data_IF_345805340484
#
_entry.id   IF_345805340484
#
_cell.length_a   1.000
_cell.length_b   1.000
_cell.length_c   1.000
_cell.angle_alpha   90.00
_cell.angle_beta   90.00
_cell.angle_gamma   90.00
#
_symmetry.space_group_name_H-M   'P 1'
#
loop_
_entity.id
_entity.type
_entity.pdbx_description
1 polymer ?
#
# COMPACT_ATOMS: atom_id res chain seq x y z
N UNK A 1 -8.54 -11.07 23.12
CA UNK A 1 -9.83 -10.76 22.99
C UNK A 1 -10.24 -9.35 23.66
N UNK A 2 -10.40 -9.73 24.83
CA UNK A 2 -10.98 -8.60 25.34
C UNK A 2 -9.87 -7.04 25.61
N UNK A 3 -8.46 -7.81 25.85
CA UNK A 3 -7.66 -6.31 25.92
C UNK A 3 -7.40 -5.63 24.48
N UNK A 4 -7.42 -6.15 23.46
CA UNK A 4 -8.10 -5.67 22.05
C UNK A 4 -8.90 -4.56 21.87
N UNK A 5 -10.13 -5.07 22.32
CA UNK A 5 -11.24 -4.51 22.34
C UNK A 5 -11.26 -3.28 23.53
N UNK A 6 -9.98 -3.04 24.56
CA UNK A 6 -9.96 -2.03 25.46
C UNK A 6 -8.98 -1.07 24.74
N UNK A 7 -8.15 -1.37 23.58
CA UNK A 7 -7.14 -0.52 23.53
C UNK A 7 -7.99 0.14 22.29
N UNK A 8 -8.78 -0.18 21.45
CA UNK A 8 -9.76 0.42 20.34
C UNK A 8 -10.74 1.37 21.03
N UNK A 9 -11.26 1.24 22.52
CA UNK A 9 -12.08 2.30 22.93
C UNK A 9 -11.11 3.61 23.90
N UNK A 10 -10.09 3.17 24.02
CA UNK A 10 -9.00 4.39 24.32
C UNK A 10 -9.24 5.53 23.66
N UNK A 11 -10.18 6.46 23.21
CA UNK A 11 -10.14 7.67 22.37
C UNK A 11 -9.24 8.59 22.94
N UNK A 12 -7.86 9.01 23.08
CA UNK A 12 -6.95 9.71 23.24
C UNK A 12 -5.40 10.16 22.51
N UNK A 13 -5.22 10.88 21.72
CA UNK A 13 -4.04 11.30 21.31
C UNK A 13 -4.31 11.33 19.71
N UNK A 14 -3.14 11.39 19.12
CA UNK A 14 -2.47 10.92 17.23
C UNK A 14 -3.09 9.84 17.01
N UNK A 15 -3.24 8.89 17.87
CA UNK A 15 -3.39 7.58 17.55
C UNK A 15 -4.92 7.70 17.16
N UNK A 16 -6.37 8.20 17.52
CA UNK A 16 -7.02 8.38 17.16
C UNK A 16 -7.62 8.23 16.00
N UNK A 17 -6.62 8.96 15.32
CA UNK A 17 -7.32 8.88 13.70
C UNK A 17 -6.80 7.78 12.61
N UNK A 18 -6.31 6.66 13.52
CA UNK A 18 -5.49 5.71 12.83
C UNK A 18 -6.36 4.25 13.20
N UNK A 19 -6.56 3.20 12.56
CA UNK A 19 -7.58 2.39 12.43
C UNK A 19 -7.53 1.39 13.78
N UNK A 20 -8.03 1.76 14.71
CA UNK A 20 -8.15 0.79 15.89
C UNK A 20 -9.50 0.93 16.27
N UNK A 21 -9.92 0.44 15.01
CA UNK A 21 -11.61 0.33 15.53
C UNK A 21 -12.25 -0.51 14.49
N UNK A 22 -11.66 -1.86 14.80
CA UNK A 22 -11.96 -2.90 13.84
C UNK A 22 -13.65 -3.28 13.44
N UNK A 23 -13.96 -2.54 12.13
CA UNK A 23 -14.87 -2.76 11.26
C UNK A 23 -15.44 -4.36 10.45
N UNK A 24 -14.44 -4.90 10.05
CA UNK A 24 -14.47 -6.03 9.02
C UNK A 24 -14.09 -7.17 9.51
N UNK A 25 -14.22 -7.20 10.84
CA UNK A 25 -13.23 -8.63 11.20
C UNK A 25 -13.95 -9.72 10.85
N UNK A 26 -14.56 -9.79 11.04
CA UNK A 26 -15.85 -10.80 10.15
C UNK A 26 -16.73 -10.93 8.69
N UNK A 27 -15.96 -9.75 8.14
CA UNK A 27 -16.44 -9.58 6.67
C UNK A 27 -16.44 -10.60 5.66
N UNK A 28 -16.91 -11.24 5.07
CA UNK A 28 -16.09 -12.08 3.89
C UNK A 28 -15.80 -11.91 2.87
N UNK A 29 -14.29 -12.45 2.86
CA UNK A 29 -13.23 -12.59 1.84
C UNK A 29 -12.37 -11.31 2.85
N UNK A 30 -12.60 -10.90 3.76
CA UNK A 30 -11.42 -10.07 4.32
C UNK A 30 -11.17 -10.17 5.43
N UNK A 31 -9.72 -9.89 5.40
CA UNK A 31 -8.59 -10.75 6.48
C UNK A 31 -7.97 -9.36 6.95
N UNK A 32 -8.23 -9.10 8.50
CA UNK A 32 -7.80 -8.43 9.31
C UNK A 32 -6.38 -9.37 9.99
N UNK A 33 -5.11 -9.22 9.70
CA UNK A 33 -3.99 -9.75 10.33
C UNK A 33 -2.96 -8.57 10.74
N UNK A 34 -3.59 -8.36 12.28
CA UNK A 34 -2.39 -6.99 13.14
C UNK A 34 -0.98 -8.34 13.05
N UNK A 35 -0.22 -7.72 12.64
CA UNK A 35 1.33 -8.01 12.96
C UNK A 35 1.83 -7.80 14.21
N UNK A 36 0.94 -6.99 14.85
CA UNK A 36 1.25 -6.82 15.86
C UNK A 36 0.39 -7.54 17.16
N UNK A 37 -0.27 -8.52 16.55
CA UNK A 37 -0.66 -9.28 17.73
C UNK A 37 -0.13 -10.21 18.90
N UNK A 38 -0.12 -10.07 20.03
CA UNK A 38 0.91 -10.29 21.11
C UNK A 38 0.25 -11.64 21.51
N UNK A 39 -0.22 -13.35 21.16
CA UNK A 39 0.82 -13.52 20.39
C UNK A 39 0.54 -13.56 19.17
N UNK A 40 1.85 -14.07 17.86
CA UNK A 40 1.17 -13.75 16.86
C UNK A 40 0.31 -15.06 16.42
N UNK A 41 -0.41 -15.13 15.49
CA UNK A 41 -1.36 -16.15 15.30
C UNK A 41 -0.63 -17.29 14.43
N UNK A 42 -0.77 -18.57 15.36
CA UNK A 42 0.34 -19.82 14.39
C UNK A 42 0.26 -19.69 13.37
N UNK A 43 1.47 -19.96 12.47
CA UNK A 43 1.61 -20.22 11.16
C UNK A 43 1.46 -19.00 10.31
N UNK A 44 1.20 -17.98 10.89
CA UNK A 44 1.01 -16.26 10.00
C UNK A 44 2.14 -16.18 9.08
N UNK A 45 2.45 -16.45 8.32
CA UNK A 45 3.28 -15.50 7.57
C UNK A 45 2.85 -14.45 6.66
N UNK A 46 3.30 -13.26 6.82
CA UNK A 46 2.81 -11.90 6.21
C UNK A 46 2.73 -11.95 5.02
N UNK A 47 3.91 -12.17 4.56
CA UNK A 47 4.26 -12.38 3.34
C UNK A 47 3.55 -13.14 2.29
N UNK A 48 3.70 -14.31 2.61
CA UNK A 48 2.90 -15.28 1.77
C UNK A 48 1.15 -15.25 1.97
N UNK A 49 0.77 -14.38 3.04
CA UNK A 49 -0.65 -14.09 2.62
C UNK A 49 -0.82 -13.11 1.58
N UNK A 50 0.18 -11.84 2.28
CA UNK A 50 0.32 -10.65 0.97
C UNK A 50 0.15 -11.13 -0.51
N UNK A 51 1.39 -12.32 -0.30
CA UNK A 51 1.17 -12.56 -2.30
C UNK A 51 -0.22 -13.48 -2.74
N UNK A 52 -1.16 -14.09 -1.34
CA UNK A 52 -2.30 -14.72 -1.98
C UNK A 52 -3.49 -13.94 -2.14
N UNK A 53 -3.23 -12.24 -1.55
CA UNK A 53 -4.32 -11.08 -1.26
C UNK A 53 -4.43 -10.61 -2.54
N UNK A 54 -5.45 -10.08 -2.96
CA UNK A 54 -5.59 -9.45 -4.44
C UNK A 54 -5.96 -7.64 -3.89
N UNK A 55 -6.10 -7.04 -3.25
CA UNK A 55 -5.70 -5.90 -2.47
C UNK A 55 -5.57 -5.89 -1.21
N UNK A 56 -4.50 -5.07 -0.86
CA UNK A 56 -3.65 -4.66 0.42
C UNK A 56 -3.41 -3.74 1.01
N UNK A 57 -4.43 -3.50 2.16
CA UNK A 57 -4.62 -2.07 3.01
C UNK A 57 -3.52 -1.29 3.45
N UNK A 58 -3.37 0.26 2.86
CA UNK A 58 -2.07 0.95 3.09
C UNK A 58 -3.06 1.96 3.46
N UNK A 59 -3.37 2.32 4.94
CA UNK A 59 -4.01 3.53 5.44
C UNK A 59 -3.19 4.30 6.12
N UNK A 60 -3.25 5.52 5.86
CA UNK A 60 -2.43 6.38 6.96
C UNK A 60 -2.34 5.77 8.12
N UNK A 61 -0.75 6.38 8.57
CA UNK A 61 -0.33 6.09 9.72
C UNK A 61 1.20 5.70 9.75
N UNK A 62 1.65 6.05 10.88
CA UNK A 62 3.18 5.36 11.25
C UNK A 62 3.52 4.26 10.67
N UNK A 63 5.06 4.09 9.40
CA UNK A 63 4.89 3.39 8.50
C UNK A 63 4.23 2.79 6.91
N UNK A 64 3.41 3.91 6.80
CA UNK A 64 2.38 3.85 5.70
C UNK A 64 3.48 3.61 4.32
N UNK A 65 4.62 4.05 4.44
CA UNK A 65 5.66 3.94 3.17
C UNK A 65 5.94 2.52 2.94
N UNK A 66 6.45 2.13 4.42
CA UNK A 66 6.55 0.37 4.02
C UNK A 66 5.44 -0.32 3.61
N UNK A 67 4.64 -0.23 3.98
CA UNK A 67 2.89 -0.96 3.81
C UNK A 67 2.54 -1.21 2.21
N UNK A 68 3.11 0.52 1.49
CA UNK A 68 2.54 0.29 0.16
C UNK A 68 3.46 0.09 -0.55
N UNK A 69 5.11 -0.07 -0.42
CA UNK A 69 6.07 -0.56 -0.92
C UNK A 69 5.89 -2.38 -0.79
N UNK A 70 5.87 -2.10 0.34
CA UNK A 70 5.57 -4.35 0.80
C UNK A 70 4.53 -4.62 -0.19
N UNK A 71 3.40 -4.00 -0.30
CA UNK A 71 2.51 -4.20 -1.16
C UNK A 71 2.94 -4.64 -2.54
N UNK A 72 3.29 -3.53 -3.16
CA UNK A 72 3.90 -3.62 -4.72
C UNK A 72 5.06 -4.22 -4.70
N UNK A 73 5.50 -4.88 -4.05
CA UNK A 73 7.16 -5.71 -3.50
C UNK A 73 6.14 -7.38 -3.88
N UNK A 74 4.74 -7.37 -3.16
CA UNK A 74 4.69 -9.01 -3.21
C UNK A 74 3.70 -8.65 -3.95
N UNK A 75 3.11 -8.48 -5.13
CA UNK A 75 2.66 -7.74 -6.42
C UNK A 75 1.07 -7.92 -5.99
N UNK A 76 0.82 -7.17 -4.66
CA UNK A 76 -0.94 -6.88 -3.99
C UNK A 76 -1.10 -5.59 -4.16
N UNK A 77 -2.60 -5.28 -4.68
CA UNK A 77 -2.90 -3.75 -5.36
C UNK A 77 -3.40 -2.90 -4.16
N UNK A 78 -2.30 -2.23 -4.08
CA UNK A 78 -2.20 -1.22 -2.72
C UNK A 78 -3.35 -0.44 -2.53
N UNK A 79 -4.31 -0.74 -1.92
CA UNK A 79 -5.74 0.71 -1.33
C UNK A 79 -5.13 1.10 -0.43
N UNK A 80 -5.11 2.91 -0.74
CA UNK A 80 -3.99 3.69 -0.17
C UNK A 80 -5.71 4.73 0.53
N UNK A 81 -5.36 4.98 1.80
CA UNK A 81 -6.87 5.14 2.18
C UNK A 81 -5.83 6.48 3.14
N UNK A 82 -5.83 8.04 2.50
CA UNK A 82 -4.92 9.05 3.76
C UNK A 82 -5.50 10.30 3.56
N UNK A 83 -6.75 10.49 2.79
CA UNK A 83 -7.40 11.69 3.23
C UNK A 83 -7.94 11.67 3.74
N UNK A 84 -8.59 12.20 5.15
CA UNK A 84 -8.96 11.85 6.20
C UNK A 84 -10.64 13.10 5.95
N UNK A 85 -10.77 13.59 4.88
CA UNK A 85 -11.41 14.79 4.61
C UNK A 85 -11.61 16.10 4.92
N UNK A 86 -10.51 16.54 6.22
CA UNK A 86 -10.66 17.48 6.99
C UNK A 86 -9.81 18.40 6.47
N UNK A 87 -9.18 18.25 5.50
CA UNK A 87 -8.12 19.27 4.57
C UNK A 87 -6.82 19.62 5.95
N UNK A 88 -6.81 18.88 7.01
CA UNK A 88 -5.76 19.67 8.21
C UNK A 88 -4.75 17.95 7.95
N UNK A 89 -5.24 17.22 6.90
CA UNK A 89 -3.94 15.90 6.90
C UNK A 89 -4.51 15.55 5.35
N UNK A 90 -3.58 16.39 4.34
CA UNK A 90 -3.34 16.32 2.93
C UNK A 90 -2.92 14.96 2.72
N UNK A 91 -3.56 14.54 1.70
CA UNK A 91 -3.02 13.09 1.09
C UNK A 91 -1.27 13.56 0.88
N UNK A 92 -0.83 12.34 0.81
CA UNK A 92 0.90 12.31 0.55
C UNK A 92 0.77 11.31 -0.53
N UNK A 93 2.47 12.14 -1.13
CA UNK A 93 2.70 11.33 -2.15
C UNK A 93 3.76 10.33 -1.78
N UNK A 94 3.49 9.35 -2.83
CA UNK A 94 3.91 8.00 -2.80
C UNK A 94 5.29 7.94 -3.09
N UNK A 95 5.81 6.90 -3.07
CA UNK A 95 7.34 7.17 -3.78
C UNK A 95 7.53 7.15 -5.45
N UNK A 96 8.21 8.47 -5.48
CA UNK A 96 8.16 9.19 -7.70
C UNK A 96 6.70 9.18 -7.92
N UNK A 97 6.08 9.44 -6.96
CA UNK A 97 4.66 9.58 -7.78
C UNK A 97 4.44 11.16 -8.25
N UNK A 98 3.60 11.29 -10.00
CA UNK A 98 4.17 12.43 -10.15
C UNK A 98 5.31 12.27 -11.25
N UNK A 99 6.29 12.99 -10.74
CA UNK A 99 7.45 12.58 -11.88
C UNK A 99 7.84 11.41 -12.73
N UNK A 100 7.45 10.33 -11.77
CA UNK A 100 8.04 8.79 -12.83
C UNK A 100 6.51 7.81 -12.81
N UNK A 101 5.69 7.89 -11.64
CA UNK A 101 5.49 6.85 -11.38
C UNK A 101 3.93 7.28 -11.28
N UNK A 102 2.41 6.85 -11.64
CA UNK A 102 1.40 6.62 -11.88
C UNK A 102 0.40 6.10 -10.90
N UNK A 103 0.77 6.37 -9.64
CA UNK A 103 0.23 5.90 -8.42
C UNK A 103 -1.34 5.24 -8.43
N UNK A 104 -1.75 6.19 -9.39
CA UNK A 104 -3.64 6.34 -9.38
C UNK A 104 -3.72 4.71 -10.63
N UNK A 105 -3.17 4.29 -11.31
CA UNK A 105 -2.89 3.47 -12.50
C UNK A 105 -2.52 2.02 -11.77
N UNK A 106 -1.62 1.79 -10.33
CA UNK A 106 -1.12 1.04 -10.26
C UNK A 106 -1.87 0.55 -8.40
N UNK A 107 -2.53 1.32 -8.06
CA UNK A 107 -3.32 1.35 -6.60
C UNK A 107 -4.72 2.12 -6.76
N UNK A 108 -5.71 1.36 -5.81
CA UNK A 108 -6.64 2.12 -5.23
C UNK A 108 -6.62 3.16 -4.56
N UNK A 109 -6.92 4.34 -4.90
CA UNK A 109 -6.68 5.52 -3.83
C UNK A 109 -8.53 6.17 -3.18
N UNK A 110 -8.78 6.07 -1.93
CA UNK A 110 -9.60 6.29 -1.69
C UNK A 110 -9.71 7.08 -0.06
N UNK A 111 -10.83 7.89 0.22
CA UNK A 111 -10.96 8.61 1.34
C UNK A 111 -11.53 7.94 2.70
N UNK A 112 -11.05 8.46 3.96
CA UNK A 112 -12.13 8.20 4.96
C UNK A 112 -13.44 7.81 5.10
N UNK A 113 -14.23 8.58 4.35
CA UNK A 113 -15.57 8.60 3.53
C UNK A 113 -16.11 7.55 3.12
N UNK A 114 -14.92 7.18 2.60
CA UNK A 114 -15.60 5.52 1.44
C UNK A 114 -15.03 4.44 2.21
N UNK A 115 -14.63 4.40 3.40
CA UNK A 115 -14.41 3.22 4.55
C UNK A 115 -16.12 2.37 4.52
N UNK A 116 -16.87 3.01 4.96
CA UNK A 116 -18.33 2.15 4.96
C UNK A 116 -18.32 1.44 4.01
N UNK A 117 -17.92 1.46 2.73
CA UNK A 117 -18.17 0.68 2.01
C UNK A 117 -17.43 0.22 0.82
N UNK A 118 -15.78 -0.08 1.90
CA UNK A 118 -14.68 -0.86 1.51
C UNK A 118 -14.66 -1.75 0.88
N UNK A 119 -15.82 -2.66 1.19
CA UNK A 119 -16.28 -4.24 0.87
C UNK A 119 -16.99 -4.30 -0.60
N UNK A 120 -17.33 -3.06 -0.73
CA UNK A 120 -18.86 -3.42 -1.86
C UNK A 120 -17.58 -2.79 -2.86
N UNK A 121 -16.40 -1.34 -3.08
CA UNK A 121 -16.03 -0.58 -3.77
C UNK A 121 -14.73 -1.76 -4.34
N UNK A 122 -14.35 -2.36 -4.06
CA UNK A 122 -13.15 -3.36 -3.60
C UNK A 122 -13.77 -4.60 -4.32
N UNK A 123 -15.05 -5.19 -4.04
CA UNK A 123 -15.66 -6.50 -4.86
C UNK A 123 -15.87 -5.69 -6.18
N UNK A 124 -16.58 -5.02 -6.19
CA UNK A 124 -16.84 -4.34 -7.78
C UNK A 124 -15.76 -3.83 -8.67
N UNK A 125 -14.36 -3.73 -8.04
CA UNK A 125 -12.93 -3.38 -8.76
C UNK A 125 -12.76 -4.67 -8.71
N UNK A 126 -12.70 -6.28 -8.12
CA UNK A 126 -12.73 -7.50 -8.26
C UNK A 126 -13.28 -7.83 -9.41
N UNK A 127 -14.58 -7.78 -9.57
CA UNK A 127 -15.10 -8.03 -10.55
C UNK A 127 -15.44 -7.54 -12.19
N UNK A 128 -14.65 -6.27 -12.17
CA UNK A 128 -14.17 -5.53 -13.34
C UNK A 128 -13.11 -6.32 -13.71
N UNK A 129 -12.22 -7.37 -14.44
CA UNK A 129 -11.45 -8.12 -14.57
C UNK A 129 -10.86 -7.28 -15.50
N UNK A 130 -10.82 -6.19 -16.47
CA UNK A 130 -9.99 -5.32 -17.35
C UNK A 130 -9.54 -4.66 -16.31
N UNK A 131 -9.88 -3.76 -15.48
CA UNK A 131 -9.76 -2.73 -14.81
C UNK A 131 -8.70 -3.23 -13.66
N UNK A 132 -9.24 -4.53 -13.17
CA UNK A 132 -7.98 -5.28 -12.13
C UNK A 132 -7.18 -5.63 -12.71
N UNK A 133 -6.89 -6.20 -13.74
CA UNK A 133 -5.89 -6.76 -14.83
C UNK A 133 -4.81 -5.30 -15.37
N UNK A 134 -5.26 -4.17 -15.55
CA UNK A 134 -4.87 -2.77 -15.89
C UNK A 134 -3.85 -2.53 -14.68
N UNK A 135 -4.48 -2.61 -13.42
CA UNK A 135 -3.98 -2.42 -11.94
C UNK A 135 -2.65 -2.97 -11.89
N UNK A 136 -2.90 -4.69 -12.14
CA UNK A 136 -2.06 -5.73 -11.95
C UNK A 136 -0.39 -5.54 -13.05
N UNK A 137 -1.18 -4.91 -14.34
CA UNK A 137 -0.14 -4.82 -15.17
C UNK A 137 0.75 -3.26 -14.89
N UNK A 138 0.21 -2.52 -14.53
CA UNK A 138 0.70 -1.00 -13.98
C UNK A 138 1.78 -1.45 -12.80
N UNK A 139 1.41 -2.22 -11.94
CA UNK A 139 2.04 -2.93 -10.57
C UNK A 139 3.52 -3.10 -10.93
N UNK A 140 3.10 -4.25 -11.77
CA UNK A 140 4.44 -4.92 -12.48
C UNK A 140 5.33 -4.44 -13.29
N UNK A 141 4.74 -3.19 -14.02
CA UNK A 141 5.46 -1.74 -14.57
C UNK A 141 6.36 -1.00 -13.70
N UNK A 142 5.54 -0.99 -12.57
CA UNK A 142 6.37 0.34 -11.78
C UNK A 142 7.21 -0.50 -10.39
N UNK A 143 7.50 -1.58 -10.10
CA UNK A 143 7.94 -2.93 -9.51
C UNK A 143 9.25 -2.24 -9.65
N UNK A 144 10.10 -2.23 -10.10
CA UNK A 144 11.58 -2.25 -10.89
C UNK A 144 11.99 -1.30 -9.93
N UNK A 145 11.37 0.08 -10.40
CA UNK A 145 11.73 1.40 -10.15
C UNK A 145 11.68 2.00 -8.27
N UNK A 146 11.14 0.89 -7.69
CA UNK A 146 10.91 0.74 -6.74
C UNK A 146 11.96 0.02 -6.00
N UNK A 147 12.48 -1.11 -6.70
CA UNK A 147 13.62 -1.83 -6.01
C UNK A 147 15.03 -1.26 -5.48
N UNK A 148 15.66 -1.10 -4.73
CA UNK A 148 17.24 -1.35 -4.58
C UNK A 148 17.78 -2.98 -5.43
N UNK A 149 18.20 -2.57 -6.69
CA UNK A 149 18.17 -3.55 -7.41
C UNK A 149 19.74 -4.42 -6.67
N UNK A 150 20.71 -3.93 -5.85
CA UNK A 150 22.01 -4.42 -4.97
C UNK A 150 20.93 -5.25 -4.26
N UNK A 151 20.12 -4.77 -3.18
CA UNK A 151 19.37 -6.17 -2.75
C UNK A 151 18.94 -7.31 -2.82
N UNK A 152 19.11 -7.79 -4.18
CA UNK A 152 18.33 -8.49 -4.94
C UNK A 152 19.31 -9.54 -4.78
N UNK A 153 18.99 -10.81 -4.91
CA UNK A 153 19.70 -11.95 -5.58
C UNK A 153 20.01 -12.17 -7.09
N UNK A 154 20.99 -12.70 -7.33
CA UNK A 154 22.02 -12.24 -8.72
C UNK A 154 20.84 -12.40 -10.18
N UNK A 155 20.59 -13.57 -9.99
CA UNK A 155 19.01 -13.76 -10.80
C UNK A 155 17.99 -13.21 -11.47
N UNK A 156 17.57 -12.52 -10.24
CA UNK A 156 16.27 -11.63 -10.31
C UNK A 156 16.93 -10.16 -10.36
N UNK A 157 18.25 -9.75 -10.23
CA UNK A 157 18.72 -8.43 -10.67
C UNK A 157 19.36 -8.44 -12.06
N UNK A 158 19.96 -9.42 -12.72
CA UNK A 158 20.38 -9.99 -14.13
C UNK A 158 18.74 -10.16 -15.04
N UNK A 159 17.94 -10.75 -14.53
CA UNK A 159 16.42 -10.34 -15.04
C UNK A 159 15.90 -9.00 -15.62
N UNK A 160 16.20 -8.25 -14.30
CA UNK A 160 15.70 -6.61 -14.24
C UNK A 160 17.07 -5.53 -15.11
N UNK A 161 17.85 -6.21 -15.51
CA UNK A 161 19.22 -5.39 -15.61
C UNK A 161 18.71 -4.16 -16.93
N UNK A 162 17.87 -4.27 -17.56
CA UNK A 162 17.26 -3.22 -18.85
C UNK A 162 16.26 -2.75 -17.94
N UNK A 163 15.91 -2.68 -17.42
CA UNK A 163 14.67 -1.52 -16.27
C UNK A 163 15.56 -1.10 -15.42
N UNK A 164 15.12 0.32 -15.13
CA UNK A 164 15.28 1.55 -14.36
C UNK A 164 15.23 0.96 -12.74
N UNK A 165 16.35 1.24 -11.62
CA UNK A 165 15.57 0.65 -10.47
C UNK A 165 15.22 1.74 -9.52
N UNK A 166 15.11 1.43 -7.86
CA UNK A 166 15.07 3.19 -7.27
C UNK A 166 15.87 3.67 -7.31
N UNK A 167 17.29 3.57 -7.36
CA UNK A 167 18.54 3.97 -7.65
C UNK A 167 18.17 5.48 -8.67
N UNK A 168 17.98 4.77 -9.76
CA UNK A 168 18.29 5.34 -10.97
C UNK A 168 17.01 6.54 -10.57
N UNK A 169 15.53 5.75 -10.05
CA UNK A 169 15.10 6.73 -10.16
C UNK A 169 14.88 8.20 -9.60
N UNK A 170 15.46 7.80 -8.26
CA UNK A 170 16.41 8.78 -7.64
C UNK A 170 17.08 9.85 -7.89
N UNK A 171 17.56 9.51 -8.97
CA UNK A 171 19.05 10.75 -10.07
C UNK A 171 17.79 11.11 -10.71
N UNK A 172 16.98 10.25 -11.40
CA UNK A 172 15.97 11.29 -12.54
C UNK A 172 15.12 12.26 -11.71
N UNK A 173 14.59 11.62 -10.78
CA UNK A 173 14.11 12.84 -9.91
C UNK A 173 14.57 14.26 -9.99
N UNK A 174 15.86 13.90 -9.18
CA UNK A 174 16.68 15.40 -8.48
C UNK A 174 17.38 15.70 -9.92
N UNK A 175 17.65 14.88 -11.17
CA UNK A 175 18.13 15.72 -12.52
C UNK A 175 16.93 16.63 -12.92
N UNK A 176 15.80 16.36 -12.89
CA UNK A 176 14.56 17.01 -13.55
C UNK A 176 14.50 18.57 -12.28
N UNK A 177 14.43 18.26 -11.09
CA UNK A 177 14.27 18.96 -10.31
C UNK A 177 15.48 20.53 -10.64
N UNK A 178 16.63 20.13 -10.56
CA UNK A 178 17.86 21.03 -10.84
C UNK A 178 17.54 21.59 -12.55
N UNK A 179 16.69 21.10 -13.20
CA UNK A 179 16.44 21.55 -14.42
C UNK A 179 15.44 22.41 -14.43
N UNK A 180 14.62 22.57 -13.57
CA UNK A 180 13.03 23.28 -13.04
C UNK A 180 13.20 24.57 -12.27
N UNK A 181 14.69 24.92 -11.83
CA UNK A 181 15.51 25.79 -10.89
C UNK A 181 15.94 27.08 -11.80
N UNK A 182 16.19 26.55 -13.07
CA UNK A 182 16.31 27.89 -14.41
C UNK A 182 15.48 28.39 -15.13
#
# INVERSE_FOLDING_TARGET
>A
MAAMARKCRRMEGFLNNYAFGVRYEDEPGFNLRATDLRPPPPNANLDDLTRGATFCLCPSGTGWGMRAFHAVALGCIPVIIQDDGSGSYPSVLQAFEGPLLDWASLAVRLTFADIPRLPSLLRALAADHEALAAKRRALVAALPRLLWREALATEERRALDAMPDAFDSVMEVLAGRRNATR
#
